data_IF_658773722531
#
_entry.id   IF_658773722531
#
_cell.length_a   1.000
_cell.length_b   1.000
_cell.length_c   1.000
_cell.angle_alpha   90.00
_cell.angle_beta   90.00
_cell.angle_gamma   90.00
#
_symmetry.space_group_name_H-M   'P 1'
#
loop_
_entity.id
_entity.type
_entity.pdbx_description
1 polymer ?
#
# COMPACT_ATOMS: atom_id res chain seq x y z
N UNK A 1 -5.26 0.14 2.37
CA UNK A 1 -5.72 1.52 2.07
C UNK A 1 -5.17 1.73 4.19
N UNK A 2 -4.78 3.19 4.08
CA UNK A 2 -4.27 3.55 5.59
C UNK A 2 -5.91 3.91 6.38
N UNK A 3 -5.83 4.16 7.76
CA UNK A 3 -6.89 4.13 8.84
C UNK A 3 -7.21 5.82 8.06
N UNK A 4 -6.50 6.66 7.51
CA UNK A 4 -6.64 7.83 7.49
C UNK A 4 -7.65 8.26 6.40
N UNK A 5 -7.70 7.08 5.19
CA UNK A 5 -8.78 7.02 4.34
C UNK A 5 -9.84 6.01 4.57
N UNK A 6 -10.34 6.00 5.17
CA UNK A 6 -11.60 5.14 5.72
C UNK A 6 -12.80 5.84 6.05
N UNK A 7 -12.81 6.93 4.99
CA UNK A 7 -14.04 7.96 4.64
C UNK A 7 -14.96 6.86 3.79
N UNK A 8 -16.21 7.81 4.12
CA UNK A 8 -17.38 7.05 3.42
C UNK A 8 -17.53 7.05 1.98
N UNK A 9 -16.94 8.34 1.46
CA UNK A 9 -16.98 8.43 -0.05
C UNK A 9 -15.75 7.39 -0.34
N UNK A 10 -14.92 7.33 0.04
CA UNK A 10 -13.88 6.65 -0.65
C UNK A 10 -13.69 5.03 -0.34
N UNK A 11 -14.46 4.75 0.90
CA UNK A 11 -15.21 3.28 1.12
C UNK A 11 -16.48 2.67 -0.43
N UNK A 12 -17.02 3.55 -0.50
CA UNK A 12 -17.93 3.93 -1.36
C UNK A 12 -17.25 3.30 -2.62
N UNK A 13 -16.54 4.33 -3.04
CA UNK A 13 -15.50 3.96 -4.38
C UNK A 13 -15.03 2.58 -4.46
N UNK A 14 -14.39 2.79 -3.59
CA UNK A 14 -14.09 0.56 -3.52
C UNK A 14 -15.23 -0.33 -4.14
N UNK A 15 -16.22 0.25 -2.93
CA UNK A 15 -17.13 -1.24 -3.50
C UNK A 15 -17.36 -1.01 -4.64
N UNK A 16 -17.59 0.49 -5.63
CA UNK A 16 -18.39 0.67 -6.88
C UNK A 16 -17.19 -0.02 -7.22
N UNK A 17 -15.79 0.15 -7.23
CA UNK A 17 -14.87 -0.60 -8.11
C UNK A 17 -14.79 -2.21 -8.07
N UNK A 18 -15.93 -2.69 -7.30
CA UNK A 18 -15.84 -3.95 -7.25
C UNK A 18 -14.60 -4.86 -5.73
N UNK A 19 -14.23 -3.72 -5.51
CA UNK A 19 -12.98 -4.12 -4.21
C UNK A 19 -13.60 -4.43 -2.51
N UNK A 20 -13.12 -5.00 -1.69
CA UNK A 20 -13.51 -5.14 -0.52
C UNK A 20 -12.13 -4.59 0.59
N UNK A 21 -13.27 -3.40 1.00
CA UNK A 21 -12.74 -2.53 1.50
C UNK A 21 -12.34 -3.36 3.14
N UNK A 22 -11.40 -3.17 3.79
CA UNK A 22 -10.76 -3.98 5.23
C UNK A 22 -9.92 -3.18 5.75
N UNK A 23 -10.15 -1.41 5.38
CA UNK A 23 -10.19 -0.82 6.77
C UNK A 23 -10.66 -0.60 8.31
N UNK A 24 -9.96 -0.95 9.09
CA UNK A 24 -10.50 -0.76 10.29
C UNK A 24 -11.00 0.87 10.47
N UNK A 25 -12.48 1.33 10.70
CA UNK A 25 -12.95 2.35 11.37
C UNK A 25 -12.49 2.49 12.02
N UNK A 26 -12.62 4.64 12.40
CA UNK A 26 -11.69 4.86 14.00
C UNK A 26 -12.83 4.94 14.59
N UNK A 27 -11.98 5.04 15.93
CA UNK A 27 -12.56 4.50 17.16
C UNK A 27 -13.94 5.39 17.68
N UNK A 28 -13.62 6.74 17.49
CA UNK A 28 -14.65 7.92 17.64
C UNK A 28 -15.44 7.86 16.48
N UNK A 29 -15.92 6.77 15.41
CA UNK A 29 -17.47 6.63 14.64
C UNK A 29 -18.66 5.78 14.91
N UNK A 30 -19.55 6.88 15.33
CA UNK A 30 -20.88 6.69 15.32
C UNK A 30 -21.08 5.41 14.99
N UNK A 31 -20.74 4.93 13.90
CA UNK A 31 -21.47 3.50 12.99
C UNK A 31 -20.31 2.91 12.43
N UNK A 32 -19.10 2.18 13.23
CA UNK A 32 -18.25 1.01 12.81
C UNK A 32 -18.91 0.07 12.17
N UNK A 33 -17.83 -0.46 10.95
CA UNK A 33 -18.14 -1.67 10.17
C UNK A 33 -17.53 -2.56 10.57
N UNK A 34 -17.99 -4.00 10.49
CA UNK A 34 -17.13 -5.17 10.62
C UNK A 34 -15.80 -5.17 9.44
N UNK A 35 -14.98 -5.53 9.44
CA UNK A 35 -13.78 -6.11 8.60
C UNK A 35 -12.85 -6.76 8.81
N UNK A 36 -12.39 -7.60 8.05
CA UNK A 36 -11.49 -8.69 8.50
C UNK A 36 -10.16 -8.64 9.06
N UNK A 37 -10.11 -8.40 10.39
CA UNK A 37 -8.97 -8.06 11.15
C UNK A 37 -7.47 -9.18 10.50
N UNK A 38 -7.64 -10.26 10.37
CA UNK A 38 -6.59 -11.04 9.47
C UNK A 38 -6.16 -10.82 8.18
N UNK A 39 -7.28 -10.23 7.29
CA UNK A 39 -6.62 -9.21 6.27
C UNK A 39 -5.61 -7.97 6.24
N UNK A 40 -6.49 -7.23 7.35
CA UNK A 40 -5.77 -6.51 7.50
C UNK A 40 -4.10 -6.23 7.85
N UNK A 41 -4.10 -7.23 8.71
CA UNK A 41 -2.77 -7.85 9.49
C UNK A 41 -1.85 -7.90 8.14
N UNK A 42 -2.07 -8.63 7.00
CA UNK A 42 -1.19 -8.42 5.91
C UNK A 42 -0.85 -6.96 5.09
N UNK A 43 -1.86 -6.30 5.43
CA UNK A 43 -1.35 -4.85 5.16
C UNK A 43 0.54 -4.55 5.40
N UNK A 44 0.82 -4.99 6.74
CA UNK A 44 2.11 -4.94 7.13
C UNK A 44 3.23 -5.59 6.43
N UNK A 45 2.94 -6.99 5.46
CA UNK A 45 4.36 -7.11 4.72
C UNK A 45 4.05 -6.17 3.57
N UNK A 46 3.19 -5.88 3.13
CA UNK A 46 3.11 -4.92 1.97
C UNK A 46 3.70 -3.61 2.56
N UNK A 47 3.81 -3.00 3.58
CA UNK A 47 4.44 -1.69 4.11
C UNK A 47 6.21 -2.22 4.62
N UNK A 48 5.89 -3.71 4.72
CA UNK A 48 7.49 -3.57 5.29
C UNK A 48 8.67 -3.52 3.75
N UNK A 49 8.05 -4.43 2.23
CA UNK A 49 8.18 -4.29 1.34
C UNK A 49 8.34 -3.02 0.82
N UNK A 50 7.71 -1.91 0.95
CA UNK A 50 7.56 -0.85 0.84
C UNK A 50 8.94 0.35 1.43
N UNK A 51 8.99 -0.12 2.58
CA UNK A 51 10.17 0.21 3.33
C UNK A 51 11.72 -0.03 2.91
N UNK A 52 11.80 -1.30 2.06
CA UNK A 52 13.13 -2.02 1.81
C UNK A 52 12.70 -1.18 0.40
N UNK A 53 12.14 -1.19 -0.27
CA UNK A 53 11.89 -0.28 -1.66
C UNK A 53 12.75 1.23 -1.06
N UNK A 54 12.08 1.64 -0.40
CA UNK A 54 12.70 3.03 -0.22
C UNK A 54 13.39 3.16 0.57
N UNK A 55 14.53 1.83 0.74
CA UNK A 55 16.35 1.87 0.93
C UNK A 55 16.62 2.42 -0.41
N UNK A 56 16.15 2.31 -1.63
CA UNK A 56 17.21 2.82 -2.84
C UNK A 56 16.87 4.25 -3.07
N UNK A 57 17.50 5.10 -2.97
CA UNK A 57 17.46 6.37 -3.00
C UNK A 57 17.15 7.28 -3.77
N UNK A 58 17.31 6.28 -5.03
CA UNK A 58 16.92 6.68 -6.60
C UNK A 58 15.26 6.73 -6.37
N UNK A 59 14.74 5.41 -5.90
CA UNK A 59 13.46 5.54 -6.21
C UNK A 59 12.54 5.92 -4.88
N UNK A 60 13.08 6.60 -3.25
CA UNK A 60 12.44 7.19 -2.54
C UNK A 60 12.96 8.43 -3.11
N UNK A 61 13.39 9.61 -3.93
CA UNK A 61 13.30 10.75 -4.32
C UNK A 61 12.79 10.92 -5.26
N UNK A 62 12.19 9.92 -6.30
CA UNK A 62 12.02 10.14 -7.45
C UNK A 62 12.94 10.78 -8.26
N UNK A 63 14.46 10.19 -8.37
CA UNK A 63 15.51 10.71 -8.86
C UNK A 63 15.48 11.44 -10.27
N UNK A 64 15.04 9.83 -11.01
CA UNK A 64 14.34 10.05 -12.55
C UNK A 64 13.07 10.52 -13.28
N UNK A 65 13.55 11.29 -13.65
CA UNK A 65 12.27 12.41 -14.41
C UNK A 65 11.74 11.99 -15.57
N UNK A 66 12.51 10.50 -16.17
CA UNK A 66 11.41 9.81 -17.14
C UNK A 66 10.81 8.96 -16.71
N UNK A 67 9.62 8.88 -16.77
CA UNK A 67 8.23 7.28 -16.28
C UNK A 67 9.35 6.61 -16.48
N UNK A 68 9.58 6.25 -18.00
CA UNK A 68 10.29 4.85 -18.27
C UNK A 68 11.72 4.23 -17.43
N UNK A 69 12.41 5.61 -17.22
CA UNK A 69 13.77 5.03 -16.37
C UNK A 69 12.80 4.90 -14.48
N UNK A 70 12.25 5.39 -14.40
CA UNK A 70 11.89 5.69 -12.94
C UNK A 70 11.30 4.47 -12.80
N UNK A 71 10.32 3.78 -13.48
CA UNK A 71 10.06 2.17 -13.61
C UNK A 71 11.03 1.02 -13.96
N UNK A 72 11.71 1.54 -14.36
CA UNK A 72 12.69 0.99 -14.73
C UNK A 72 13.94 0.33 -13.02
N UNK A 73 13.92 1.33 -12.68
CA UNK A 73 14.32 0.98 -11.09
C UNK A 73 13.61 0.40 -10.33
N UNK A 74 12.05 0.22 -10.39
CA UNK A 74 11.18 -0.20 -9.40
C UNK A 74 11.56 -1.64 -9.84
N UNK A 75 11.47 -2.03 -10.97
CA UNK A 75 11.45 -2.90 -11.60
C UNK A 75 13.04 -4.22 -10.60
N UNK A 76 14.24 -3.11 -11.17
CA UNK A 76 15.22 -3.76 -10.95
C UNK A 76 15.40 -4.05 -8.82
N UNK A 77 14.66 -2.74 -8.40
CA UNK A 77 14.46 -2.93 -6.79
C UNK A 77 13.66 -4.01 -6.74
N UNK A 78 12.42 -4.24 -7.01
CA UNK A 78 11.89 -5.70 -6.94
C UNK A 78 12.41 -7.41 -7.09
N UNK A 79 13.06 -6.95 -8.41
CA UNK A 79 14.14 -8.07 -8.85
C UNK A 79 15.19 -8.75 -7.81
N UNK A 80 16.10 -7.41 -7.29
CA UNK A 80 17.09 -7.53 -5.86
C UNK A 80 16.54 -8.09 -4.92
N UNK A 81 14.96 -7.49 -4.64
CA UNK A 81 14.68 -7.70 -3.03
C UNK A 81 13.72 -9.13 -3.35
N UNK A 82 13.69 -9.79 -4.60
CA UNK A 82 13.28 -11.19 -4.85
C UNK A 82 14.50 -11.77 -4.39
N UNK A 83 15.67 -11.66 -5.30
CA UNK A 83 16.95 -12.47 -4.94
C UNK A 83 17.33 -12.72 -3.14
N UNK A 84 16.97 -11.60 -2.40
CA UNK A 84 17.48 -11.65 -1.07
C UNK A 84 16.44 -12.63 -0.42
N UNK A 85 15.52 -13.26 -1.01
CA UNK A 85 14.57 -13.65 -0.03
C UNK A 85 14.64 -15.31 -0.10
N UNK A 86 15.58 -16.00 -1.59
CA UNK A 86 15.98 -16.71 -1.97
C UNK A 86 17.09 -17.14 -1.11
#
# INVERSE_FOLDING_TARGET
MDRAYEGDQTRQLALDLGYIPVVPPKANRLSPWEYNHAMYKKRNEIERLFRRLKGFRRIFSRFDKLDVVSISFIYFAFIVEALRLC
#
